data_IF_116299686920
#
_entry.id   IF_116299686920
#
_cell.length_a   1.000
_cell.length_b   1.000
_cell.length_c   1.000
_cell.angle_alpha   90.00
_cell.angle_beta   90.00
_cell.angle_gamma   90.00
#
_symmetry.space_group_name_H-M   'P 1'
#
loop_
_entity.id
_entity.type
_entity.pdbx_description
1 polymer ?
#
# COMPACT_ATOMS: atom_id res chain seq x y z
N UNK A 1 36.74 36.20 4.92
CA UNK A 1 35.95 36.50 5.75
C UNK A 1 34.84 36.48 4.69
N UNK A 2 33.35 36.30 5.25
CA UNK A 2 32.06 36.41 4.79
C UNK A 2 32.03 36.17 3.41
N UNK A 3 31.17 35.33 2.72
CA UNK A 3 29.25 35.24 2.91
C UNK A 3 28.77 36.41 1.60
N UNK A 4 27.73 36.10 0.62
CA UNK A 4 26.65 35.50 0.86
C UNK A 4 26.27 35.30 -0.45
N UNK A 5 26.07 33.90 -0.91
CA UNK A 5 24.21 33.17 -0.64
C UNK A 5 24.06 33.97 -2.04
N UNK A 6 23.83 33.58 -3.45
CA UNK A 6 22.58 33.33 -4.41
C UNK A 6 22.16 32.32 -4.16
N UNK A 7 21.05 32.47 -2.88
CA UNK A 7 20.07 31.29 -2.17
C UNK A 7 19.04 30.74 -4.23
N UNK A 8 19.09 29.70 -4.50
CA UNK A 8 18.29 29.71 -5.78
C UNK A 8 16.93 29.19 -5.19
N UNK A 9 15.66 30.27 -5.39
CA UNK A 9 14.06 29.69 -5.22
C UNK A 9 14.16 28.15 -5.55
N UNK A 10 14.21 27.07 -5.76
CA UNK A 10 13.93 26.15 -5.84
C UNK A 10 12.26 25.86 -5.53
N UNK A 11 11.21 26.48 -6.33
CA UNK A 11 9.75 26.37 -6.50
C UNK A 11 10.23 24.90 -6.58
N UNK A 12 9.94 23.99 -5.72
CA UNK A 12 9.74 22.95 -5.67
C UNK A 12 8.13 23.21 -5.70
N UNK A 13 7.15 22.97 -6.94
CA UNK A 13 6.14 22.42 -6.98
C UNK A 13 6.18 21.15 -6.57
N UNK A 14 5.33 21.09 -5.19
CA UNK A 14 4.89 20.10 -4.23
C UNK A 14 3.67 19.60 -5.28
N UNK A 15 3.80 18.98 -6.44
CA UNK A 15 2.72 18.04 -6.63
C UNK A 15 2.57 16.99 -6.17
N UNK A 16 1.32 17.39 -5.08
CA UNK A 16 0.89 16.43 -4.50
C UNK A 16 -0.01 15.40 -5.08
N UNK A 17 1.17 14.71 -5.79
CA UNK A 17 0.95 13.32 -6.04
C UNK A 17 -0.35 12.92 -5.01
N UNK A 18 -1.08 12.35 -5.24
CA UNK A 18 -2.15 11.91 -4.14
C UNK A 18 -1.88 10.28 -4.74
N UNK A 19 -0.52 9.59 -4.12
CA UNK A 19 0.15 8.53 -4.29
C UNK A 19 -0.82 7.71 -2.89
N UNK A 20 -1.91 7.56 -3.91
CA UNK A 20 -3.04 6.39 -3.24
C UNK A 20 -1.79 5.02 -3.56
N UNK A 21 -1.17 4.71 -2.79
CA UNK A 21 -0.58 3.48 -3.11
C UNK A 21 -1.53 2.65 -3.30
N UNK A 22 -0.95 1.40 -4.17
CA UNK A 22 -1.77 0.79 -4.36
C UNK A 22 -1.26 -0.99 -3.36
N UNK A 23 -2.72 -1.13 -3.02
CA UNK A 23 -2.29 -2.19 -2.25
C UNK A 23 -2.85 -3.55 -2.63
N UNK A 24 -1.94 -4.51 -2.18
CA UNK A 24 -2.43 -5.77 -2.09
C UNK A 24 -3.09 -6.84 -0.85
N UNK A 25 -3.78 -7.81 -1.28
CA UNK A 25 -4.01 -9.00 0.02
C UNK A 25 -3.82 -10.11 -0.73
N UNK A 26 -2.44 -10.80 -0.03
CA UNK A 26 -2.14 -12.28 -0.75
C UNK A 26 -2.70 -13.18 -0.09
N UNK A 27 -3.74 -13.93 0.02
CA UNK A 27 -3.81 -14.68 0.83
C UNK A 27 -3.38 -16.33 0.77
N UNK A 28 -2.68 -16.80 1.48
CA UNK A 28 -2.64 -18.43 1.50
C UNK A 28 -3.57 -19.02 1.81
N UNK A 29 -3.83 -20.43 1.42
CA UNK A 29 -4.42 -21.16 1.82
C UNK A 29 -3.88 -22.58 2.34
N UNK A 30 -3.66 -22.62 4.10
CA UNK A 30 -2.78 -23.67 4.88
C UNK A 30 -2.68 -24.85 4.12
N UNK A 31 -4.20 -25.23 4.00
CA UNK A 31 -4.30 -26.75 3.16
C UNK A 31 -4.12 -27.26 1.83
N UNK A 32 -4.45 -25.85 1.24
CA UNK A 32 -3.53 -26.48 -0.61
C UNK A 32 -2.07 -25.50 -0.63
N UNK A 33 -1.69 -25.07 0.16
CA UNK A 33 -0.46 -24.39 -0.34
C UNK A 33 -0.86 -22.95 -1.18
N UNK A 34 -1.81 -23.07 -1.88
CA UNK A 34 -2.06 -21.73 -3.01
C UNK A 34 -1.80 -20.31 -2.38
N UNK A 35 -2.32 -19.38 -3.19
CA UNK A 35 -1.73 -18.41 -2.79
C UNK A 35 -2.42 -17.41 -3.98
N UNK A 36 -3.38 -16.35 -3.44
CA UNK A 36 -4.25 -15.66 -4.68
C UNK A 36 -3.58 -14.30 -4.34
N UNK A 37 -4.08 -13.47 -4.99
CA UNK A 37 -3.49 -11.85 -4.61
C UNK A 37 -4.60 -10.99 -4.98
N UNK A 38 -5.26 -10.57 -4.56
CA UNK A 38 -6.21 -9.65 -4.41
C UNK A 38 -5.73 -7.87 -4.29
N UNK A 39 -6.14 -7.54 -6.01
CA UNK A 39 -5.35 -6.00 -6.00
C UNK A 39 -6.24 -4.69 -5.41
N UNK A 40 -6.20 -4.05 -4.46
CA UNK A 40 -6.70 -2.79 -3.88
C UNK A 40 -6.83 -1.39 -4.05
N UNK A 41 -6.53 -1.03 -5.77
CA UNK A 41 -6.55 -0.43 -6.12
C UNK A 41 -7.04 0.67 -5.31
N UNK A 42 -6.15 2.09 -5.31
CA UNK A 42 -6.15 3.70 -4.76
C UNK A 42 -6.96 3.37 -3.52
N UNK A 43 -6.77 2.59 -2.71
CA UNK A 43 -7.09 1.71 -1.08
C UNK A 43 -6.26 3.15 -0.33
N UNK A 44 -6.75 3.93 0.99
CA UNK A 44 -6.06 4.01 2.28
C UNK A 44 -6.29 2.18 3.18
N UNK A 45 -4.64 2.91 3.37
CA UNK A 45 -4.11 1.43 4.06
C UNK A 45 -5.36 0.98 5.06
N UNK A 46 -5.78 1.31 6.10
CA UNK A 46 -7.34 0.97 6.78
C UNK A 46 -8.26 0.59 6.01
N UNK A 47 -8.59 0.84 5.03
CA UNK A 47 -9.71 0.43 3.67
C UNK A 47 -8.93 -0.90 3.57
N UNK A 48 -7.64 -0.84 3.20
CA UNK A 48 -7.45 -2.26 2.52
C UNK A 48 -6.60 -3.57 3.58
N UNK A 49 -6.45 -3.06 4.87
CA UNK A 49 -6.28 -3.95 6.15
C UNK A 49 -8.15 -4.59 6.45
N UNK A 50 -9.15 -3.62 6.21
CA UNK A 50 -10.19 -4.15 6.23
C UNK A 50 -11.00 -5.25 5.71
N UNK A 51 -10.64 -4.81 4.35
CA UNK A 51 -10.73 -5.49 2.98
C UNK A 51 -9.83 -6.60 3.00
N UNK A 52 -9.00 -6.82 3.06
CA UNK A 52 -7.86 -7.68 3.29
C UNK A 52 -8.12 -9.14 4.43
N UNK A 53 -9.01 -8.16 5.73
CA UNK A 53 -9.41 -9.22 6.90
C UNK A 53 -10.70 -9.83 6.23
N UNK A 54 -11.66 -9.33 5.62
CA UNK A 54 -12.62 -10.23 5.56
C UNK A 54 -12.31 -10.69 4.14
N UNK A 55 -11.18 -10.94 3.18
CA UNK A 55 -10.84 -12.21 2.41
C UNK A 55 -10.32 -13.20 3.33
N UNK A 56 -9.95 -13.18 4.16
CA UNK A 56 -9.73 -14.28 5.40
C UNK A 56 -10.47 -14.94 5.70
N UNK A 57 -11.77 -14.15 5.98
CA UNK A 57 -13.22 -15.20 6.22
C UNK A 57 -13.33 -16.16 5.22
N UNK A 58 -12.78 -15.81 3.73
CA UNK A 58 -13.46 -16.63 3.02
C UNK A 58 -12.05 -17.49 2.52
N UNK A 59 -11.57 -17.91 3.02
CA UNK A 59 -10.25 -18.84 2.64
C UNK A 59 -9.98 -19.76 4.04
N UNK A 60 -11.13 -19.43 5.39
CA UNK A 60 -11.39 -20.18 6.77
C UNK A 60 -9.94 -20.69 7.17
N UNK A 61 -9.46 -21.64 6.59
CA UNK A 61 -7.92 -21.99 7.12
C UNK A 61 -6.66 -21.62 6.69
N UNK A 62 -6.87 -20.39 5.75
CA UNK A 62 -5.55 -19.83 5.23
C UNK A 62 -5.49 -18.64 6.07
N UNK A 63 -4.38 -17.92 5.56
CA UNK A 63 -3.53 -16.51 6.26
C UNK A 63 -3.67 -15.81 5.56
N UNK A 64 -3.98 -14.33 5.53
CA UNK A 64 -4.13 -12.85 4.20
C UNK A 64 -3.42 -12.04 4.78
N UNK A 65 -2.24 -11.44 4.19
CA UNK A 65 -1.20 -9.98 4.60
C UNK A 65 -1.38 -9.57 3.62
N UNK A 66 -1.35 -8.45 4.00
CA UNK A 66 -1.41 -6.81 3.36
C UNK A 66 -0.09 -6.64 2.56
N UNK A 67 0.29 -6.51 1.18
CA UNK A 67 1.47 -6.25 0.66
C UNK A 67 1.04 -4.72 -0.06
N UNK A 68 2.58 -4.55 -0.25
CA UNK A 68 2.15 -3.04 -0.93
C UNK A 68 3.58 -2.41 -1.87
#
# INVERSE_FOLDING_TARGET
MKYLITLICSVFLFTISSCRKDWGCTCTNNKTQEQDTYILTKKSKAVAEDLCESYEYEYSDGTCSLDN
#
